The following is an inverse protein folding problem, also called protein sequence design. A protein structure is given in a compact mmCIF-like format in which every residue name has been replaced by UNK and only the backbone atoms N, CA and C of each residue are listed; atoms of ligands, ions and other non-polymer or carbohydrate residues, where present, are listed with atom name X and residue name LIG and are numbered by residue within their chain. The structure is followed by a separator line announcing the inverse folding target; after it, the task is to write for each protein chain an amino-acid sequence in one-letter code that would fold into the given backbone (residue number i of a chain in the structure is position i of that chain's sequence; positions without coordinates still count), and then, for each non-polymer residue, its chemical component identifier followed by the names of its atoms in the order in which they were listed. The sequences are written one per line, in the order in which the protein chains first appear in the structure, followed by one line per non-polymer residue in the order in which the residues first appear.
data_IF_016166003311
#
_entry.id   IF_016166003311
#
_cell.length_a   1.000
_cell.length_b   1.000
_cell.length_c   1.000
_cell.angle_alpha   90.00
_cell.angle_beta   90.00
_cell.angle_gamma   90.00
#
_symmetry.space_group_name_H-M   'P 1'
#
loop_
_entity.id
_entity.type
_entity.pdbx_description
1 polymer ?
#
# COMPACT_ATOMS: atom_id res chain seq x y z
N UNK A 1 4.62 11.46 15.73
CA UNK A 1 4.02 11.23 15.13
C UNK A 1 3.88 9.82 15.86
N UNK A 2 3.00 9.40 16.33
CA UNK A 2 3.23 8.78 17.53
C UNK A 2 1.58 7.66 17.82
N UNK A 3 0.77 7.69 16.68
CA UNK A 3 0.09 6.79 16.58
C UNK A 3 0.25 5.47 15.89
N UNK A 4 0.23 4.33 16.59
CA UNK A 4 0.61 2.79 15.78
C UNK A 4 -0.53 2.70 14.21
N UNK A 5 -0.09 3.47 13.29
CA UNK A 5 -1.35 2.88 12.25
C UNK A 5 -0.53 1.24 12.10
N UNK A 6 -1.41 0.43 11.96
CA UNK A 6 -1.66 -0.51 10.78
C UNK A 6 -0.47 -1.29 10.05
N UNK A 7 -0.47 0.25 9.15
CA UNK A 7 -0.23 0.66 7.15
C UNK A 7 -1.52 -0.56 6.55
N UNK A 8 -0.50 -1.83 6.05
CA UNK A 8 -0.99 -2.60 4.97
C UNK A 8 -1.87 -3.99 6.00
N UNK A 9 -1.06 -3.84 6.77
CA UNK A 9 -1.56 -5.00 7.89
C UNK A 9 -3.43 -5.25 7.63
N UNK A 10 -3.32 -6.78 7.52
CA UNK A 10 -4.95 -6.66 8.03
C UNK A 10 -5.52 -5.71 6.55
N UNK A 11 -5.44 -5.95 5.46
CA UNK A 11 -6.44 -5.42 5.08
C UNK A 11 -7.02 -6.53 3.89
N UNK A 12 -8.39 -6.56 4.18
CA UNK A 12 -8.90 -7.19 3.03
C UNK A 12 -9.15 -7.13 2.10
N UNK A 13 -8.88 -5.82 1.27
CA UNK A 13 -8.84 -5.54 0.38
C UNK A 13 -8.03 -6.00 -1.06
N UNK A 14 -6.45 -6.10 -0.25
CA UNK A 14 -5.62 -6.60 -1.36
C UNK A 14 -4.99 -6.00 -1.95
N UNK A 15 -3.71 -5.76 -2.10
CA UNK A 15 -2.37 -4.53 -2.20
C UNK A 15 -2.85 -3.81 -3.47
N UNK A 16 -3.52 -4.26 -4.05
CA UNK A 16 -4.02 -3.82 -5.72
C UNK A 16 -4.85 -2.24 -5.40
N UNK A 17 -5.53 -2.12 -4.39
CA UNK A 17 -7.11 -1.48 -3.91
C UNK A 17 -6.73 -0.30 -3.33
N UNK A 18 -6.88 0.62 -3.55
CA UNK A 18 -6.88 2.03 -2.53
C UNK A 18 -7.93 1.63 -1.02
N UNK A 19 -7.58 2.08 0.00
CA UNK A 19 -8.63 2.07 1.08
C UNK A 19 -8.73 2.83 2.19
N UNK A 20 -9.88 3.97 1.34
CA UNK A 20 -10.02 5.22 2.34
C UNK A 20 -11.37 5.50 2.28
N UNK A 21 -12.60 5.73 3.31
CA UNK A 21 -13.79 6.23 3.07
C UNK A 21 -13.46 7.67 3.19
N UNK A 22 -12.57 8.23 3.26
CA UNK A 22 -12.27 9.87 3.41
C UNK A 22 -10.88 9.80 2.78
N UNK A 23 -10.86 10.23 1.35
CA UNK A 23 -9.85 10.48 0.61
C UNK A 23 -9.38 11.80 0.81
N UNK A 24 -7.91 11.82 1.10
CA UNK A 24 -7.35 12.96 1.19
C UNK A 24 -6.08 13.30 0.81
N UNK A 25 -5.22 13.63 0.07
CA UNK A 25 -3.89 13.94 -0.36
C UNK A 25 -3.73 13.05 -2.03
N UNK A 26 -2.45 12.61 -1.78
CA UNK A 26 -2.08 11.53 -3.00
C UNK A 26 -2.76 10.30 -2.55
N UNK A 27 -3.48 9.50 -3.96
CA UNK A 27 -3.97 8.40 -3.24
C UNK A 27 -3.93 7.17 -4.26
N UNK A 28 -2.73 6.61 -3.43
CA UNK A 28 -1.96 5.60 -4.05
C UNK A 28 -2.06 3.92 -3.08
N UNK A 29 -2.72 2.82 -3.72
CA UNK A 29 -2.76 1.36 -3.33
C UNK A 29 -1.53 1.14 -2.59
N UNK A 30 -1.63 0.22 -1.73
CA UNK A 30 0.08 -0.55 -1.51
C UNK A 30 0.54 -0.95 -2.43
N UNK A 31 0.17 -1.19 -3.74
CA UNK A 31 0.75 -1.73 -4.87
C UNK A 31 1.49 -0.78 -5.75
N UNK A 32 1.02 0.28 -5.80
CA UNK A 32 1.28 1.45 -6.39
C UNK A 32 2.42 2.09 -5.60
N UNK A 33 2.26 2.26 -4.27
CA UNK A 33 2.92 2.68 -2.89
C UNK A 33 4.30 2.00 -3.06
N UNK A 34 4.63 0.66 -3.82
CA UNK A 34 5.62 -0.31 -3.78
C UNK A 34 6.19 0.07 -5.04
N UNK A 35 5.59 0.02 -6.26
CA UNK A 35 6.17 0.61 -7.39
C UNK A 35 7.04 2.00 -7.61
N UNK A 36 6.46 3.06 -6.82
CA UNK A 36 7.19 3.99 -5.95
C UNK A 36 8.19 3.80 -5.58
N UNK A 37 7.82 3.32 -4.51
CA UNK A 37 9.53 2.55 -3.32
C UNK A 37 10.80 2.46 -4.46
N UNK A 38 10.48 1.43 -5.51
CA UNK A 38 11.24 0.83 -6.37
C UNK A 38 11.96 1.84 -7.31
N UNK A 39 11.27 2.85 -7.46
CA UNK A 39 11.40 4.40 -8.43
C UNK A 39 11.14 3.99 -9.52
N UNK A 40 9.80 3.75 -9.88
CA UNK A 40 8.73 3.94 -10.80
C UNK A 40 8.04 5.04 -11.27
N UNK A 41 7.82 5.51 -11.70
CA UNK A 41 6.83 6.71 -11.62
C UNK A 41 5.31 6.41 -12.37
N UNK A 42 4.15 6.85 -11.61
CA UNK A 42 2.82 6.27 -11.33
C UNK A 42 2.29 7.57 -11.34
N UNK A 43 0.94 7.46 -11.90
CA UNK A 43 0.03 8.55 -12.18
C UNK A 43 -1.27 8.01 -11.01
N UNK A 44 -1.23 9.17 -10.23
CA UNK A 44 -2.42 8.84 -9.10
C UNK A 44 -4.01 9.88 -8.81
N UNK A 45 -4.57 9.57 -8.47
CA UNK A 45 -5.71 11.03 -7.84
C UNK A 45 -5.06 11.44 -6.71
N UNK A 46 -5.44 12.56 -6.50
CA UNK A 46 -5.29 13.94 -5.71
C UNK A 46 -6.66 14.39 -4.99
N UNK A 47 -7.13 14.19 -4.00
CA UNK A 47 -8.08 15.14 -3.09
C UNK A 47 -7.57 15.66 -2.16
N UNK A 48 -8.08 17.30 -2.28
CA UNK A 48 -8.05 18.05 -0.92
C UNK A 48 -9.25 18.11 -0.12
N UNK A 49 -9.22 18.91 0.95
CA UNK A 49 -10.13 19.07 1.87
C UNK A 49 -11.76 19.07 1.29
N UNK A 50 -12.63 18.32 2.14
CA UNK A 50 -13.98 18.11 1.97
C UNK A 50 -14.26 17.05 0.97
N UNK A 51 -13.46 16.21 0.49
CA UNK A 51 -13.08 14.90 -0.55
C UNK A 51 -13.45 15.91 -2.12
N UNK A 52 -12.57 16.86 -2.49
CA UNK A 52 -12.41 17.83 -3.26
C UNK A 52 -11.31 17.24 -4.54
N UNK A 53 -12.20 16.62 -5.66
CA UNK A 53 -10.66 15.98 -6.28
C UNK A 53 -10.56 16.91 -6.79
N UNK A 54 -8.77 16.77 -6.78
CA UNK A 54 -8.12 17.98 -7.66
C UNK A 54 -7.46 17.40 -9.15
N UNK A 55 -7.78 16.29 -9.67
CA UNK A 55 -7.30 15.36 -10.44
C UNK A 55 -6.21 14.41 -10.30
N UNK A 56 -5.27 14.24 -11.51
CA UNK A 56 -4.46 12.76 -11.64
C UNK A 56 -3.22 13.91 -11.65
N UNK A 57 -2.09 13.11 -11.03
CA UNK A 57 -0.45 13.65 -11.05
C UNK A 57 0.46 12.63 -11.36
N UNK A 58 1.26 12.71 -11.88
CA UNK A 58 2.68 11.70 -12.05
C UNK A 58 3.21 12.00 -10.96
N UNK A 59 3.63 11.01 -10.32
CA UNK A 59 4.43 11.10 -9.32
C UNK A 59 6.09 10.50 -9.10
N UNK A 60 7.01 10.98 -8.46
CA UNK A 60 8.07 10.59 -8.97
C UNK A 60 8.96 10.18 -10.06
N UNK A 61 8.71 11.88 -10.75
CA UNK A 61 9.50 11.95 -12.25
C UNK A 61 11.06 11.35 -12.52
N UNK A 62 11.56 11.73 -11.45
CA UNK A 62 12.93 11.50 -11.44
C UNK A 62 13.45 10.02 -10.83
N UNK A 63 12.82 9.32 -11.16
CA UNK A 63 13.22 7.99 -10.53
C UNK A 63 13.71 7.29 -9.69
N UNK A 64 13.60 8.34 -8.31
CA UNK A 64 14.00 8.32 -7.03
C UNK A 64 13.76 6.67 -6.64
N UNK A 65 14.65 6.16 -5.88
CA UNK A 65 14.33 4.68 -5.30
C UNK A 65 14.26 5.38 -3.83
N UNK A 66 12.91 4.53 -2.89
CA UNK A 66 13.18 4.83 -1.34
C UNK A 66 14.51 4.03 -1.05
N UNK A 67 14.91 3.08 -1.68
CA UNK A 67 16.16 2.07 -0.40
C UNK A 67 17.33 2.78 -1.32
N UNK A 68 18.44 2.50 -0.14
CA UNK A 68 19.31 3.27 -0.31
C UNK A 68 20.43 2.20 -1.37
N UNK A 69 21.33 2.58 -2.16
CA UNK A 69 22.47 2.09 -2.74
C UNK A 69 23.07 1.12 -1.58
N UNK A 70 23.34 -0.56 -2.34
CA UNK A 70 23.27 -1.89 -2.06
C UNK A 70 22.51 -2.33 -0.59
N UNK A 71 21.09 -1.45 -0.40
CA UNK A 71 20.04 -2.14 0.19
C UNK A 71 18.89 -2.74 -1.44
N UNK A 72 18.29 -3.81 -0.34
CA UNK A 72 17.23 -4.29 -1.41
C UNK A 72 16.01 -3.96 -1.32
N UNK A 73 14.55 -4.35 -1.78
CA UNK A 73 13.53 -3.74 -2.01
C UNK A 73 12.60 -5.10 -1.34
N UNK A 74 12.35 -4.89 0.22
CA UNK A 74 11.71 -6.13 1.01
C UNK A 74 10.56 -6.86 0.78
N UNK A 75 10.05 -6.20 0.27
CA UNK A 75 8.86 -6.62 -0.76
C UNK A 75 8.97 -7.78 -1.65
N UNK A 76 10.02 -7.04 -2.70
CA UNK A 76 10.61 -7.97 -3.76
C UNK A 76 11.49 -9.37 -2.90
N UNK A 77 11.99 -9.21 -1.93
CA UNK A 77 12.73 -10.25 -1.10
C UNK A 77 11.86 -11.31 -0.51
N UNK A 78 10.66 -10.77 -0.43
CA UNK A 78 9.56 -11.65 0.11
C UNK A 78 8.74 -12.28 -0.72
N UNK A 79 8.95 -12.15 -2.45
CA UNK A 79 8.33 -12.55 -3.48
C UNK A 79 6.82 -11.77 -4.07
N UNK A 80 6.39 -10.55 -3.07
CA UNK A 80 4.76 -10.06 -2.90
C UNK A 80 4.78 -9.78 -4.38
N UNK A 81 5.97 -9.17 -5.09
CA UNK A 81 6.19 -8.61 -6.63
C UNK A 81 7.41 -9.43 -7.33
N UNK A 82 7.31 -9.40 -8.58
CA UNK A 82 8.66 -9.77 -9.73
C UNK A 82 8.58 -9.14 -10.75
N UNK A 83 9.63 -8.85 -11.83
CA UNK A 83 9.43 -8.50 -12.91
C UNK A 83 9.09 -9.60 -13.97
N UNK A 84 7.82 -8.54 -14.93
CA UNK A 84 8.16 -10.15 -15.80
C UNK A 84 8.79 -10.10 -17.16
N UNK A 85 8.79 -10.88 -18.10
CA UNK A 85 9.50 -10.73 -19.41
C UNK A 85 9.83 -9.42 -20.10
N UNK A 86 9.01 -8.42 -19.85
CA UNK A 86 9.57 -7.60 -20.57
C UNK A 86 9.85 -6.40 -19.32
N UNK A 87 10.18 -6.69 -18.15
CA UNK A 87 11.04 -5.63 -16.70
C UNK A 87 10.14 -4.97 -16.58
N UNK A 88 8.68 -5.07 -16.44
CA UNK A 88 7.58 -4.86 -15.64
C UNK A 88 7.63 -5.28 -14.54
N UNK A 89 7.22 -4.65 -13.67
CA UNK A 89 6.86 -4.51 -12.06
C UNK A 89 5.56 -5.56 -12.33
N UNK A 90 5.53 -6.66 -11.50
CA UNK A 90 4.31 -7.47 -11.79
C UNK A 90 3.71 -7.90 -9.68
N UNK A 91 2.44 -7.61 -9.60
CA UNK A 91 2.16 -7.88 -8.15
C UNK A 91 2.24 -9.59 -7.86
N UNK A 92 2.49 -10.08 -7.27
CA UNK A 92 1.94 -11.49 -7.13
C UNK A 92 1.47 -12.10 -6.06
N UNK A 93 1.51 -11.33 -5.04
CA UNK A 93 1.01 -11.80 -3.56
C UNK A 93 -0.10 -10.87 -3.26
N UNK A 94 -1.44 -10.81 -3.62
CA UNK A 94 -2.12 -9.46 -3.36
C UNK A 94 -2.99 -9.43 -2.21
N UNK A 95 -3.11 -10.57 -1.32
CA UNK A 95 -3.51 -10.91 -0.14
C UNK A 95 -2.45 -11.12 0.61
N UNK A 96 -0.76 -10.34 0.59
CA UNK A 96 0.33 -10.71 1.12
C UNK A 96 0.17 -10.36 2.76
N UNK A 97 -0.75 -9.28 3.39
CA UNK A 97 -0.90 -8.75 4.76
C UNK A 97 -2.27 -9.57 5.30
N UNK A 98 -3.45 -9.78 4.92
CA UNK A 98 -4.68 -10.00 4.75
C UNK A 98 -4.19 -10.78 6.03
N UNK A 99 -5.24 -11.01 6.91
CA UNK A 99 -5.18 -11.92 8.24
C UNK A 99 -5.78 -12.94 7.90
N UNK A 100 -5.64 -14.29 8.02
CA UNK A 100 -5.96 -15.87 7.20
C UNK A 100 -6.46 -16.38 8.61
N UNK A 101 -5.96 -15.90 9.65
CA UNK A 101 -7.27 -16.62 11.19
C UNK A 101 -7.01 -15.74 11.99
N UNK A 102 -8.72 -15.80 12.67
CA UNK A 102 -9.20 -15.07 14.24
C UNK A 102 -7.74 -14.66 15.06
N UNK A 103 -6.78 -15.35 14.63
CA UNK A 103 -5.60 -15.64 16.00
C UNK A 103 -4.83 -14.88 14.92
N UNK A 104 -4.92 -14.25 14.00
CA UNK A 104 -3.51 -13.28 13.41
C UNK A 104 -3.83 -11.98 13.35
N UNK A 105 -5.38 -11.59 13.94
CA UNK A 105 -6.10 -10.51 14.32
C UNK A 105 -5.25 -9.45 15.74
N UNK A 106 -4.59 -9.04 15.87
CA UNK A 106 -4.15 -8.38 16.90
C UNK A 106 -4.96 -7.04 17.57
N UNK A 107 -6.06 -7.33 17.39
CA UNK A 107 -7.16 -6.14 17.56
C UNK A 107 -7.82 -6.76 18.99
N UNK A 108 -7.29 -5.91 20.27
CA UNK A 108 -8.12 -6.67 21.06
C UNK A 108 -9.49 -6.07 21.89
N UNK A 109 -9.82 -7.24 22.68
CA UNK A 109 -10.98 -6.99 22.94
C UNK A 109 -11.73 -5.46 23.28
N UNK A 110 -13.06 -5.45 22.96
CA UNK A 110 -14.37 -5.02 22.71
C UNK A 110 -15.50 -5.74 23.07
N UNK A 111 -15.44 -6.31 24.21
CA UNK A 111 -16.85 -6.72 24.68
C UNK A 111 -18.11 -6.13 24.37
N UNK A 112 -18.78 -6.86 23.77
CA UNK A 112 -20.55 -7.38 24.53
C UNK A 112 -21.04 -8.63 24.21
N UNK A 113 -20.62 -9.14 25.00
CA UNK A 113 -21.68 -10.71 25.64
C UNK A 113 -22.51 -9.38 26.12
N UNK A 114 -24.01 -10.15 25.24
CA UNK A 114 -25.36 -9.87 25.82
C UNK A 114 -26.05 -10.98 25.40
N UNK A 115 -26.48 -11.93 26.86
CA UNK A 115 -26.95 -12.26 27.65
C UNK A 115 -28.16 -12.84 26.59
#
# INVERSE_FOLDING_TARGET
MNEPNMGWIGRDLGLDKYDSSQPLGYLASPWESMQLANGNSITVAKYGEAYKYLGHYTLNKEHVRAFLPGYSDPWYDNGIWDYDCEGKMRLLKKGYFDFKTKEDFQGGNLRAERV
#
